data_IF_213351247410
#
_entry.id   IF_213351247410
#
_cell.length_a   1.000
_cell.length_b   1.000
_cell.length_c   1.000
_cell.angle_alpha   90.00
_cell.angle_beta   90.00
_cell.angle_gamma   90.00
#
_symmetry.space_group_name_H-M   'P 1'
#
loop_
_entity.id
_entity.type
_entity.pdbx_description
1 polymer ?
#
# COMPACT_ATOMS: atom_id res chain seq x y z
N UNK A 1 -9.13 31.89 40.87
CA UNK A 1 -7.95 31.73 40.80
C UNK A 1 -7.73 30.41 41.27
N UNK A 2 -7.60 29.03 41.09
CA UNK A 2 -6.76 28.11 40.95
C UNK A 2 -5.58 28.57 40.24
N UNK A 3 -4.13 28.41 40.68
CA UNK A 3 -3.62 28.30 39.69
C UNK A 3 -2.83 26.89 39.64
N UNK A 4 -3.69 26.05 38.40
CA UNK A 4 -3.21 24.57 38.46
C UNK A 4 -1.56 24.72 37.59
N UNK A 5 -0.95 24.80 38.42
CA UNK A 5 0.81 24.22 38.05
C UNK A 5 0.41 23.19 37.05
N UNK A 6 -0.07 22.80 35.85
CA UNK A 6 -0.24 21.69 35.08
C UNK A 6 1.05 21.80 34.67
N UNK A 7 2.01 21.47 34.61
CA UNK A 7 3.56 20.45 34.40
C UNK A 7 2.38 20.07 32.97
N UNK A 8 2.20 20.28 31.90
CA UNK A 8 1.64 19.71 30.89
C UNK A 8 2.96 18.40 30.46
N UNK A 9 2.39 17.56 30.31
CA UNK A 9 3.05 15.87 30.14
C UNK A 9 3.78 15.93 29.04
N UNK A 10 3.46 17.05 27.88
CA UNK A 10 4.80 17.69 26.71
C UNK A 10 5.83 18.07 27.29
N UNK A 11 5.76 19.07 28.63
CA UNK A 11 7.31 19.52 28.90
C UNK A 11 8.26 19.01 29.38
N UNK A 12 7.45 17.47 29.72
CA UNK A 12 8.87 16.30 31.01
C UNK A 12 9.20 15.44 29.84
N UNK A 13 9.06 16.06 28.39
CA UNK A 13 9.47 14.55 27.55
C UNK A 13 11.24 15.39 27.35
N UNK A 14 12.21 13.83 27.24
CA UNK A 14 13.21 13.78 27.40
C UNK A 14 13.69 14.88 26.12
N UNK A 15 15.10 14.96 25.73
CA UNK A 15 15.52 15.57 24.19
C UNK A 15 15.53 14.55 23.65
N UNK A 16 16.02 13.18 23.52
CA UNK A 16 15.08 12.41 22.27
C UNK A 16 14.17 12.25 22.36
N UNK A 17 13.29 12.04 22.68
CA UNK A 17 11.13 12.25 22.40
C UNK A 17 11.12 13.72 22.29
N UNK A 18 11.63 14.92 22.58
CA UNK A 18 11.51 16.12 21.91
C UNK A 18 11.79 15.98 20.29
N UNK A 19 13.32 15.59 20.11
CA UNK A 19 13.41 15.71 18.80
C UNK A 19 12.84 14.62 17.90
N UNK A 20 12.38 13.59 18.43
CA UNK A 20 11.05 12.79 17.56
C UNK A 20 10.03 13.16 17.43
N UNK A 21 9.40 14.09 18.66
CA UNK A 21 8.24 15.06 17.94
C UNK A 21 8.71 15.73 17.60
N UNK A 22 9.33 16.87 17.14
CA UNK A 22 9.69 17.72 16.17
C UNK A 22 9.93 17.09 14.96
N UNK A 23 10.85 16.54 14.76
CA UNK A 23 10.53 15.42 13.38
C UNK A 23 9.20 14.79 12.71
N UNK A 24 8.34 14.12 13.69
CA UNK A 24 6.96 14.19 13.38
C UNK A 24 5.96 15.45 12.43
N UNK A 25 6.22 16.79 13.94
CA UNK A 25 5.44 17.55 13.66
C UNK A 25 5.77 18.24 12.11
N UNK A 26 7.32 18.14 11.94
CA UNK A 26 7.69 18.69 10.82
C UNK A 26 7.24 18.13 9.51
N UNK A 27 7.07 17.01 9.33
CA UNK A 27 6.84 16.01 8.40
C UNK A 27 5.46 15.64 8.67
N UNK A 28 4.36 15.80 9.19
CA UNK A 28 3.18 16.25 9.14
C UNK A 28 2.47 16.79 9.51
N UNK A 29 2.52 17.86 10.14
CA UNK A 29 1.59 19.38 10.59
C UNK A 29 1.36 20.12 9.85
N UNK A 30 0.31 20.24 9.51
CA UNK A 30 -0.07 21.84 8.69
C UNK A 30 0.63 23.20 9.43
N UNK A 31 1.99 23.13 9.05
CA UNK A 31 2.65 24.51 9.46
C UNK A 31 2.42 25.59 8.80
N UNK A 32 2.22 26.47 8.97
CA UNK A 32 2.19 28.34 8.63
C UNK A 32 3.74 28.69 8.02
N UNK A 33 3.64 29.23 7.11
CA UNK A 33 5.15 30.45 6.64
C UNK A 33 5.29 31.06 7.96
N UNK A 34 4.59 31.24 8.84
CA UNK A 34 4.86 32.27 10.30
C UNK A 34 5.59 31.17 11.33
N UNK A 35 4.91 30.50 11.46
CA UNK A 35 5.84 29.22 12.53
C UNK A 35 6.46 28.76 11.54
N UNK A 36 6.87 28.41 10.52
CA UNK A 36 8.27 27.90 10.00
C UNK A 36 9.41 28.91 10.60
N UNK A 37 9.18 30.31 9.97
CA UNK A 37 9.76 31.06 10.14
C UNK A 37 10.23 31.89 11.81
N UNK A 38 9.00 31.51 12.29
CA UNK A 38 9.42 31.81 13.86
C UNK A 38 10.26 30.91 14.77
N UNK A 39 10.34 29.41 14.19
CA UNK A 39 10.89 28.28 14.89
C UNK A 39 11.79 27.21 14.14
N UNK A 40 12.66 28.65 12.92
CA UNK A 40 13.23 27.92 11.55
C UNK A 40 14.52 27.28 11.99
N UNK A 41 14.80 27.22 13.41
CA UNK A 41 16.29 26.78 14.08
C UNK A 41 15.85 25.10 14.61
N UNK A 42 14.43 24.59 14.88
CA UNK A 42 13.82 24.01 15.24
C UNK A 42 13.18 22.71 14.53
N UNK A 43 13.20 23.58 13.03
CA UNK A 43 12.57 22.33 12.62
C UNK A 43 13.31 21.65 11.94
N UNK A 44 12.97 20.37 11.08
CA UNK A 44 13.70 19.77 10.25
C UNK A 44 13.16 19.91 9.08
N UNK A 45 13.83 20.84 8.82
CA UNK A 45 13.70 20.86 6.90
C UNK A 45 13.99 20.03 6.07
N UNK A 46 14.83 18.77 6.43
CA UNK A 46 14.53 17.34 5.34
C UNK A 46 13.17 16.60 5.08
N UNK A 47 12.51 16.68 6.55
CA UNK A 47 11.47 16.41 7.05
C UNK A 47 10.38 17.05 5.95
N UNK A 48 10.57 18.63 6.20
CA UNK A 48 9.24 19.73 5.85
C UNK A 48 9.70 19.62 4.53
N UNK A 49 10.84 18.94 3.85
CA UNK A 49 10.59 19.21 2.16
C UNK A 49 9.22 18.21 1.88
N UNK A 50 9.05 17.27 2.42
CA UNK A 50 8.40 15.94 2.23
C UNK A 50 6.40 16.23 2.82
N UNK A 51 6.76 17.41 3.47
CA UNK A 51 5.32 17.36 4.93
C UNK A 51 4.63 18.28 3.19
N UNK A 52 3.31 17.33 2.84
CA UNK A 52 2.32 17.75 1.85
C UNK A 52 1.50 18.21 2.72
N UNK A 53 0.96 18.94 4.06
CA UNK A 53 -0.25 19.51 4.42
C UNK A 53 0.53 20.78 4.77
N UNK A 54 1.71 21.36 4.78
CA UNK A 54 2.35 22.46 5.00
C UNK A 54 1.53 23.70 4.19
N UNK A 55 1.55 24.49 4.93
CA UNK A 55 0.99 25.65 3.79
C UNK A 55 1.49 26.63 3.08
N UNK A 56 2.15 26.04 2.08
CA UNK A 56 3.33 26.32 0.74
C UNK A 56 3.02 27.64 0.50
N UNK A 57 3.97 28.20 -0.05
CA UNK A 57 3.78 29.17 -0.67
C UNK A 57 5.32 29.68 -1.57
N UNK A 58 5.13 30.45 -2.65
CA UNK A 58 6.30 30.12 -3.34
C UNK A 58 7.18 31.22 -3.02
N UNK A 59 6.73 32.26 -2.03
CA UNK A 59 7.45 32.86 -1.18
C UNK A 59 8.63 32.00 -0.06
N UNK A 60 7.65 30.80 1.23
CA UNK A 60 8.13 30.39 1.51
C UNK A 60 9.57 29.37 0.96
N UNK A 61 9.28 28.63 -0.29
CA UNK A 61 10.15 27.74 -0.86
C UNK A 61 11.46 28.87 -1.10
N UNK A 62 11.26 30.25 -1.74
CA UNK A 62 12.21 30.84 -2.03
C UNK A 62 12.89 31.48 -0.41
N UNK A 63 12.33 31.62 0.33
CA UNK A 63 13.07 32.37 1.42
C UNK A 63 13.58 31.05 2.45
N UNK A 64 13.27 29.82 2.32
CA UNK A 64 14.18 29.27 2.44
C UNK A 64 14.79 28.32 1.32
N UNK A 65 15.21 28.80 0.17
CA UNK A 65 15.71 27.45 -0.55
C UNK A 65 17.18 27.11 -0.26
N UNK A 66 18.09 27.46 0.33
CA UNK A 66 19.54 26.92 0.83
C UNK A 66 19.02 26.22 2.05
N UNK A 67 18.49 25.72 2.83
CA UNK A 67 17.72 25.00 3.65
C UNK A 67 17.12 23.59 3.29
N UNK A 68 16.20 23.53 1.86
CA UNK A 68 15.00 22.91 1.45
C UNK A 68 16.31 21.81 1.20
N UNK A 69 15.40 20.58 1.22
CA UNK A 69 15.97 19.30 0.28
C UNK A 69 15.21 19.57 -0.97
N UNK A 70 15.63 19.25 -2.20
CA UNK A 70 15.66 20.06 -3.69
C UNK A 70 14.89 18.70 -3.82
N UNK A 71 15.55 17.67 -3.90
CA UNK A 71 15.61 16.19 -4.57
C UNK A 71 14.23 15.95 -3.67
N UNK A 72 13.83 15.68 -3.01
CA UNK A 72 12.14 15.86 -1.81
C UNK A 72 11.30 16.91 -2.30
N UNK A 73 11.86 18.01 -2.68
CA UNK A 73 10.99 18.94 -2.80
C UNK A 73 10.69 19.01 -4.71
N UNK A 74 10.98 18.41 -5.14
CA UNK A 74 10.85 17.88 -6.99
C UNK A 74 9.81 16.72 -6.79
N UNK A 75 9.50 15.91 -5.41
CA UNK A 75 8.24 14.82 -5.71
C UNK A 75 7.26 15.15 -4.93
N UNK A 76 7.38 16.17 -4.48
CA UNK A 76 6.40 16.89 -3.47
C UNK A 76 5.53 17.14 -3.93
N UNK A 77 3.92 16.78 -4.39
CA UNK A 77 2.98 16.85 -4.66
C UNK A 77 2.09 18.13 -4.41
N UNK A 78 2.43 18.58 -2.55
CA UNK A 78 1.64 19.70 -2.37
C UNK A 78 1.94 21.35 -2.56
N UNK A 79 3.62 21.73 -3.13
CA UNK A 79 4.15 22.44 -3.77
C UNK A 79 2.95 23.13 -4.68
N UNK A 80 2.85 24.53 -4.40
CA UNK A 80 2.62 25.52 -5.68
C UNK A 80 2.84 25.06 -6.68
N UNK A 81 3.12 24.41 -7.54
CA UNK A 81 3.88 24.32 -9.06
C UNK A 81 3.33 25.50 -10.22
N UNK A 82 4.21 25.61 -10.28
CA UNK A 82 4.02 26.63 -11.45
C UNK A 82 4.94 26.81 -12.57
N UNK A 83 4.93 26.71 -13.53
CA UNK A 83 5.87 27.02 -14.59
C UNK A 83 7.03 27.71 -14.69
N UNK A 84 6.82 29.02 -13.93
CA UNK A 84 7.75 30.24 -12.98
C UNK A 84 8.64 28.99 -11.95
N UNK A 85 7.78 28.53 -10.87
CA UNK A 85 8.60 27.81 -9.96
C UNK A 85 9.47 26.98 -10.18
N UNK A 86 9.37 26.26 -11.27
CA UNK A 86 9.82 25.11 -11.93
C UNK A 86 11.05 26.13 -12.90
N UNK A 87 11.09 27.16 -13.71
CA UNK A 87 12.06 27.60 -14.27
C UNK A 87 13.31 28.91 -13.73
N UNK A 88 12.77 29.14 -12.55
CA UNK A 88 13.28 30.01 -11.79
C UNK A 88 14.42 29.26 -10.65
N UNK A 89 13.94 27.92 -10.42
CA UNK A 89 15.02 26.99 -10.15
C UNK A 89 15.45 26.14 -10.96
N UNK A 90 15.50 26.07 -11.58
CA UNK A 90 15.72 25.31 -13.12
C UNK A 90 17.34 24.22 -13.02
N UNK A 91 17.97 24.76 -11.74
CA UNK A 91 19.27 24.00 -11.89
C UNK A 91 19.28 23.10 -10.12
N UNK A 92 18.60 23.39 -9.38
CA UNK A 92 18.15 22.81 -8.05
C UNK A 92 17.63 21.47 -8.22
N UNK A 93 16.46 21.31 -9.43
CA UNK A 93 15.96 20.18 -9.29
C UNK A 93 16.46 18.44 -9.52
N UNK A 94 17.94 19.34 -9.85
CA UNK A 94 18.85 18.13 -10.45
C UNK A 94 19.50 17.45 -9.76
N UNK A 95 18.81 16.05 -8.99
CA UNK A 95 19.65 15.22 -8.70
C UNK A 95 21.28 15.37 -8.55
N UNK A 96 21.89 15.52 -7.68
CA UNK A 96 23.35 15.39 -7.72
C UNK A 96 23.78 13.90 -7.70
N UNK A 97 23.18 13.10 -7.82
CA UNK A 97 23.63 11.26 -7.66
C UNK A 97 23.66 10.96 -9.38
N UNK A 98 23.24 11.28 -9.94
CA UNK A 98 22.11 10.87 -11.27
C UNK A 98 22.72 11.73 -12.70
N UNK A 99 22.96 12.70 -12.54
CA UNK A 99 23.56 13.48 -13.91
C UNK A 99 22.38 14.10 -14.60
N UNK A 100 22.37 15.45 -14.49
CA UNK A 100 21.57 16.36 -15.48
C UNK A 100 20.30 16.34 -15.29
N UNK A 101 19.49 15.11 -15.18
CA UNK A 101 17.75 14.95 -15.57
C UNK A 101 17.30 15.44 -14.45
N UNK A 102 15.93 15.72 -14.72
CA UNK A 102 14.75 16.06 -13.53
C UNK A 102 14.13 14.92 -13.31
N UNK A 103 14.70 13.81 -13.14
CA UNK A 103 13.71 12.32 -12.61
C UNK A 103 13.09 12.23 -11.77
N UNK A 104 13.03 13.54 -10.64
CA UNK A 104 11.82 13.71 -10.04
C UNK A 104 10.88 14.38 -10.16
N UNK A 105 10.90 15.37 -11.13
CA UNK A 105 9.66 16.23 -11.37
C UNK A 105 9.04 15.68 -12.61
N UNK A 106 10.04 15.13 -13.93
CA UNK A 106 9.33 13.72 -14.88
C UNK A 106 8.58 12.90 -14.38
N UNK A 107 8.39 12.35 -12.88
CA UNK A 107 7.24 11.57 -12.42
C UNK A 107 6.57 11.52 -11.54
N UNK A 108 6.42 13.07 -11.44
CA UNK A 108 5.28 13.89 -10.40
C UNK A 108 4.36 14.23 -11.16
N UNK A 109 3.24 13.85 -10.51
CA UNK A 109 1.71 13.90 -11.14
C UNK A 109 1.25 15.52 -11.12
N UNK A 110 1.64 16.21 -9.97
CA UNK A 110 1.21 17.73 -9.54
C UNK A 110 1.86 18.69 -10.75
N UNK A 111 2.61 18.72 -10.88
CA UNK A 111 3.30 19.21 -12.24
C UNK A 111 1.82 19.98 -13.27
N UNK A 112 2.13 21.64 -13.44
CA UNK A 112 0.85 21.89 -14.50
C UNK A 112 1.37 21.15 -15.77
N UNK A 113 1.12 20.18 -15.89
CA UNK A 113 1.63 19.40 -17.35
C UNK A 113 1.01 19.73 -18.49
N UNK A 114 1.65 20.25 -19.95
CA UNK A 114 1.12 20.86 -20.68
C UNK A 114 2.40 20.20 -22.07
N UNK A 115 1.72 20.20 -23.36
CA UNK A 115 2.69 20.09 -24.50
C UNK A 115 3.97 21.27 -24.10
N UNK A 116 3.42 22.67 -24.05
CA UNK A 116 4.61 23.75 -23.85
C UNK A 116 5.41 23.27 -22.82
N UNK A 117 4.74 23.10 -21.72
CA UNK A 117 6.09 22.98 -20.89
C UNK A 117 7.17 21.41 -20.97
N UNK A 118 6.68 20.18 -21.50
CA UNK A 118 7.17 19.63 -21.99
C UNK A 118 7.78 19.68 -23.13
N UNK A 119 7.39 20.59 -24.00
CA UNK A 119 8.60 21.02 -24.90
C UNK A 119 9.78 22.01 -24.79
N UNK A 120 8.81 22.76 -23.76
CA UNK A 120 10.41 23.99 -23.21
C UNK A 120 11.39 23.34 -22.75
N UNK A 121 11.24 22.18 -21.88
CA UNK A 121 12.59 21.65 -21.25
C UNK A 121 12.92 19.80 -21.47
N UNK A 122 12.50 19.89 -22.98
CA UNK A 122 12.62 18.64 -23.72
C UNK A 122 14.19 17.88 -23.14
N UNK A 123 15.14 18.45 -23.07
CA UNK A 123 16.10 17.71 -22.95
C UNK A 123 17.12 18.00 -21.21
N UNK A 124 15.72 18.58 -20.29
CA UNK A 124 15.75 18.06 -18.70
C UNK A 124 14.98 17.08 -18.62
N UNK A 125 14.09 16.77 -19.36
CA UNK A 125 13.00 15.57 -18.83
C UNK A 125 13.80 14.43 -18.93
N UNK A 126 13.72 13.23 -17.86
CA UNK A 126 13.82 12.06 -17.98
C UNK A 126 12.58 11.08 -18.29
N UNK A 127 12.85 10.47 -20.10
CA UNK A 127 11.79 10.49 -20.45
C UNK A 127 11.45 8.92 -20.67
N UNK A 128 12.04 8.28 -19.43
CA UNK A 128 11.70 7.26 -19.36
C UNK A 128 10.45 7.14 -18.53
N UNK A 129 11.02 8.39 -17.39
CA UNK A 129 10.10 8.26 -15.88
C UNK A 129 8.98 9.72 -16.94
N UNK A 130 8.81 10.21 -17.55
CA UNK A 130 7.58 10.94 -18.17
C UNK A 130 6.78 9.48 -19.16
N UNK A 131 7.22 8.60 -19.90
CA UNK A 131 6.71 7.79 -20.54
C UNK A 131 5.79 6.97 -19.39
N UNK A 132 5.99 7.06 -17.86
CA UNK A 132 5.56 6.09 -16.82
C UNK A 132 4.30 7.39 -16.06
N UNK A 133 4.36 8.68 -16.66
CA UNK A 133 3.45 9.72 -15.82
C UNK A 133 2.42 10.40 -16.69
N UNK A 134 0.82 9.00 -15.39
CA UNK A 134 -0.02 9.15 -15.74
C UNK A 134 -0.52 10.59 -16.05
N UNK A 135 -0.28 11.82 -15.21
CA UNK A 135 -1.18 12.71 -15.49
C UNK A 135 -0.71 13.97 -16.70
N UNK A 136 0.50 13.25 -17.32
CA UNK A 136 0.55 14.15 -18.70
C UNK A 136 -0.71 14.10 -19.62
N UNK A 137 -0.51 14.90 -20.40
CA UNK A 137 -1.64 15.35 -21.60
C UNK A 137 -1.46 14.62 -22.52
N UNK A 138 -1.63 13.29 -22.52
CA UNK A 138 -1.62 11.79 -23.17
C UNK A 138 -2.63 11.99 -24.22
N UNK A 139 -1.90 12.28 -25.40
CA UNK A 139 -2.90 12.00 -26.95
C UNK A 139 -1.96 11.25 -27.99
N UNK A 140 -2.73 11.02 -28.80
CA UNK A 140 -1.72 10.25 -30.25
C UNK A 140 -0.91 11.47 -30.68
N UNK A 141 -1.00 12.56 -30.85
CA UNK A 141 -0.40 13.88 -31.36
C UNK A 141 0.94 14.12 -30.61
N UNK A 142 1.00 14.63 -28.95
CA UNK A 142 2.05 14.50 -28.10
C UNK A 142 3.09 12.81 -28.19
N UNK A 143 2.67 11.92 -28.20
CA UNK A 143 3.56 10.60 -28.54
C UNK A 143 4.42 10.52 -29.91
N UNK A 144 3.00 11.06 -31.29
CA UNK A 144 3.90 10.99 -32.32
C UNK A 144 4.95 12.05 -32.78
N UNK A 145 4.52 13.18 -31.55
CA UNK A 145 5.37 14.92 -31.75
C UNK A 145 6.98 14.38 -31.00
N UNK A 146 6.78 13.33 -30.16
CA UNK A 146 8.65 13.36 -29.07
C UNK A 146 8.45 11.10 -29.51
N UNK A 147 8.26 11.06 -30.53
CA UNK A 147 8.56 9.75 -31.07
C UNK A 147 9.84 9.26 -30.51
N UNK A 148 10.89 10.01 -31.28
CA UNK A 148 12.49 9.57 -30.96
C UNK A 148 12.60 9.88 -29.60
N UNK A 149 12.49 10.13 -28.59
CA UNK A 149 12.28 10.92 -27.39
C UNK A 149 11.63 9.87 -26.43
N UNK A 150 10.47 8.89 -26.60
CA UNK A 150 10.28 7.97 -25.90
C UNK A 150 10.82 6.85 -25.65
N UNK A 151 11.21 6.59 -23.88
CA UNK A 151 11.76 5.54 -24.35
C UNK A 151 11.05 4.02 -24.40
N UNK A 152 10.90 3.48 -25.58
CA UNK A 152 9.59 2.79 -26.23
C UNK A 152 10.22 0.68 -26.06
N UNK A 153 11.30 0.57 -25.85
CA UNK A 153 12.13 -0.38 -24.94
C UNK A 153 11.85 -0.38 -23.67
N UNK A 154 11.71 0.80 -22.89
CA UNK A 154 11.81 1.34 -21.35
C UNK A 154 10.75 0.65 -20.86
N UNK A 155 10.63 0.53 -19.36
CA UNK A 155 9.95 0.10 -18.64
C UNK A 155 8.70 0.81 -18.60
N UNK A 156 8.48 2.26 -18.68
CA UNK A 156 7.13 2.85 -18.05
C UNK A 156 6.11 2.78 -19.37
N UNK A 157 6.17 3.17 -20.08
CA UNK A 157 5.64 3.85 -21.35
C UNK A 157 4.59 2.52 -22.24
N UNK A 158 5.21 1.41 -22.11
CA UNK A 158 4.45 -0.12 -22.34
C UNK A 158 3.20 -0.40 -21.63
N UNK A 159 3.64 -0.25 -20.26
CA UNK A 159 2.70 -0.48 -18.72
C UNK A 159 2.27 0.64 -18.11
N UNK A 160 2.11 1.88 -19.15
CA UNK A 160 1.50 2.98 -18.74
C UNK A 160 -0.11 2.96 -19.23
N UNK A 161 -0.97 2.68 -17.80
CA UNK A 161 -2.47 2.57 -18.46
C UNK A 161 -3.38 3.86 -18.77
N UNK A 162 -2.69 5.08 -19.00
CA UNK A 162 -3.19 6.19 -19.04
C UNK A 162 -2.64 7.08 -20.57
N UNK A 163 -1.75 6.10 -21.25
CA UNK A 163 -2.54 6.60 -22.79
C UNK A 163 -3.64 6.43 -23.47
N UNK A 164 -3.81 7.16 -24.53
CA UNK A 164 -4.75 6.89 -25.60
C UNK A 164 -4.53 5.16 -26.30
N UNK A 165 -4.81 4.51 -25.68
CA UNK A 165 -4.85 2.93 -26.22
C UNK A 165 -5.67 2.84 -27.21
N UNK A 166 -5.26 2.59 -28.50
CA UNK A 166 -6.29 2.08 -29.84
C UNK A 166 -5.64 0.86 -30.34
N UNK A 167 -6.36 0.43 -31.16
CA UNK A 167 -5.54 -0.48 -32.25
C UNK A 167 -4.90 -0.18 -32.88
N UNK A 168 -5.42 1.45 -33.72
CA UNK A 168 -4.68 2.24 -34.54
C UNK A 168 -3.20 2.66 -34.19
N UNK A 169 -3.38 2.93 -32.56
CA UNK A 169 -2.03 3.22 -32.09
C UNK A 169 -1.18 2.18 -31.83
N UNK A 170 -1.35 0.93 -31.43
CA UNK A 170 -1.30 -0.52 -31.23
C UNK A 170 0.07 -0.44 -32.92
N UNK A 171 -1.62 -0.43 -34.09
CA UNK A 171 -0.68 -0.89 -35.08
C UNK A 171 0.45 0.09 -35.66
N UNK A 172 0.27 1.93 -35.20
CA UNK A 172 1.19 2.71 -36.04
C UNK A 172 2.72 2.37 -35.31
N UNK A 173 2.88 1.86 -34.51
CA UNK A 173 3.99 1.59 -33.90
C UNK A 173 4.14 0.25 -33.27
N UNK A 174 3.60 -0.66 -33.93
CA UNK A 174 4.13 -1.90 -33.90
C UNK A 174 5.45 -2.84 -33.36
N UNK A 175 6.44 -2.06 -33.89
CA UNK A 175 7.69 -2.53 -33.89
C UNK A 175 8.35 -1.48 -33.53
N UNK A 176 8.12 -0.71 -32.35
CA UNK A 176 8.53 -0.05 -31.33
C UNK A 176 8.14 -0.48 -30.13
N UNK A 177 6.93 -0.67 -30.05
CA UNK A 177 6.30 -1.56 -28.58
C UNK A 177 7.12 -2.94 -28.16
N UNK A 178 7.21 -2.71 -27.03
CA UNK A 178 7.86 -3.80 -26.28
C UNK A 178 6.42 -4.83 -26.10
N UNK A 179 6.44 -6.24 -26.45
CA UNK A 179 5.42 -7.03 -27.01
C UNK A 179 5.78 -8.11 -25.53
N UNK A 180 7.06 -8.12 -25.44
CA UNK A 180 7.26 -9.42 -24.47
C UNK A 180 7.98 -9.08 -23.12
N UNK A 181 7.65 -10.03 -21.46
CA UNK A 181 7.93 -9.85 -20.32
C UNK A 181 7.19 -8.92 -19.58
N UNK A 182 7.48 -8.62 -18.07
CA UNK A 182 6.60 -8.30 -17.45
C UNK A 182 6.07 -6.67 -17.37
N UNK A 183 6.72 -5.87 -18.25
CA UNK A 183 7.04 -4.20 -18.36
C UNK A 183 6.50 -4.09 -19.85
N UNK A 184 5.54 -4.90 -20.61
CA UNK A 184 4.98 -4.99 -21.95
C UNK A 184 4.09 -4.73 -21.93
N UNK A 185 3.90 -4.94 -23.48
CA UNK A 185 2.04 -5.11 -24.14
C UNK A 185 1.01 -6.32 -23.43
N UNK A 186 2.16 -7.29 -23.32
CA UNK A 186 1.33 -8.57 -22.88
C UNK A 186 0.92 -8.54 -21.68
N UNK A 187 1.41 -7.62 -20.66
CA UNK A 187 1.23 -7.13 -19.40
C UNK A 187 0.10 -6.02 -18.93
N UNK A 188 0.20 -5.93 -20.25
CA UNK A 188 -1.04 -4.51 -19.83
C UNK A 188 -2.35 -4.54 -19.95
N UNK A 189 -2.90 -4.53 -18.67
CA UNK A 189 -4.61 -4.73 -18.80
C UNK A 189 -5.34 -3.51 -19.85
N UNK A 190 -5.03 -2.37 -19.36
CA UNK A 190 -5.92 -1.16 -20.03
C UNK A 190 -5.59 -1.25 -22.05
N UNK A 191 -5.04 -2.25 -22.12
CA UNK A 191 -5.37 -1.98 -23.88
C UNK A 191 -6.40 -2.22 -24.37
N UNK A 192 -7.11 -2.12 -25.70
CA UNK A 192 -8.53 -2.10 -25.79
C UNK A 192 -8.56 -3.76 -26.30
N UNK A 193 -8.50 -4.66 -25.37
CA UNK A 193 -8.22 -6.26 -25.66
C UNK A 193 -9.86 -6.57 -26.29
N UNK A 194 -9.14 -7.24 -27.54
CA UNK A 194 -10.44 -7.93 -27.97
C UNK A 194 -9.91 -9.29 -28.70
N UNK A 195 -10.86 -10.34 -28.80
CA UNK A 195 -10.72 -11.19 -29.65
C UNK A 195 -9.38 -11.30 -30.82
N UNK A 196 -10.06 -10.11 -31.58
CA UNK A 196 -9.29 -9.80 -32.89
C UNK A 196 -8.13 -9.45 -32.97
N UNK A 197 -7.21 -8.55 -31.72
CA UNK A 197 -6.44 -7.78 -31.89
C UNK A 197 -5.46 -9.06 -31.14
N UNK A 198 -5.86 -9.78 -30.32
CA UNK A 198 -4.91 -11.21 -29.90
C UNK A 198 -4.57 -11.47 -31.04
N UNK A 199 -5.50 -11.98 -32.09
CA UNK A 199 -5.33 -13.21 -33.35
C UNK A 199 -4.30 -12.16 -34.30
N UNK A 200 -4.84 -11.08 -34.46
CA UNK A 200 -3.91 -10.22 -35.33
C UNK A 200 -2.38 -10.10 -35.15
N UNK A 201 -2.02 -10.12 -33.80
CA UNK A 201 -0.68 -10.31 -33.31
C UNK A 201 -0.01 -11.38 -32.97
N UNK A 202 -0.48 -12.42 -33.07
CA UNK A 202 -0.55 -13.91 -31.84
C UNK A 202 1.03 -14.19 -32.10
N UNK A 203 2.16 -13.90 -33.24
CA UNK A 203 3.36 -14.30 -33.24
C UNK A 203 4.10 -13.31 -32.13
N UNK A 204 3.60 -12.02 -31.86
CA UNK A 204 3.71 -10.71 -31.10
C UNK A 204 3.66 -10.98 -29.44
N UNK A 205 2.99 -11.94 -28.79
CA UNK A 205 2.28 -12.25 -27.34
C UNK A 205 3.16 -12.64 -26.49
N UNK A 206 3.29 -12.62 -25.56
CA UNK A 206 4.31 -13.40 -25.05
C UNK A 206 2.66 -14.10 -23.90
N UNK A 207 2.55 -15.32 -24.17
CA UNK A 207 1.55 -16.08 -24.17
C UNK A 207 1.58 -16.16 -22.56
N UNK A 208 2.82 -16.18 -22.00
CA UNK A 208 3.06 -16.42 -20.52
C UNK A 208 2.79 -15.62 -19.77
N UNK A 209 2.84 -14.26 -19.99
CA UNK A 209 2.48 -13.28 -19.41
C UNK A 209 1.25 -12.70 -19.08
N UNK A 210 0.38 -12.73 -21.16
CA UNK A 210 -0.77 -12.34 -21.14
C UNK A 210 -1.61 -14.10 -20.26
N UNK A 211 -1.09 -15.14 -19.80
CA UNK A 211 -1.57 -16.04 -19.23
C UNK A 211 -2.34 -15.40 -17.61
N UNK A 212 -1.61 -14.82 -16.64
CA UNK A 212 -1.39 -13.62 -16.24
C UNK A 212 -2.67 -12.20 -16.09
N UNK A 213 -2.67 -11.88 -17.17
CA UNK A 213 -3.23 -10.57 -17.32
C UNK A 213 -4.88 -10.88 -17.35
N UNK A 214 -5.09 -9.82 -16.83
CA UNK A 214 -6.70 -10.15 -16.19
C UNK A 214 -7.32 -8.81 -17.15
N UNK A 215 -7.20 -8.36 -17.82
CA UNK A 215 -7.95 -7.46 -18.91
C UNK A 215 -7.99 -8.31 -19.70
N UNK A 216 -8.03 -9.13 -20.41
CA UNK A 216 -8.27 -10.56 -21.79
C UNK A 216 -9.85 -10.81 -21.41
N UNK A 217 -10.18 -10.79 -22.84
CA UNK A 217 -11.99 -11.06 -23.15
C UNK A 217 -11.61 -12.95 -22.82
N UNK A 218 -11.15 -12.98 -21.11
CA UNK A 218 -11.37 -14.65 -20.95
C UNK A 218 -12.65 -15.49 -21.02
N UNK A 219 -12.85 -15.61 -22.02
CA UNK A 219 -13.68 -16.97 -22.26
C UNK A 219 -13.23 -18.68 -22.48
N UNK A 220 -14.37 -19.64 -22.32
CA UNK A 220 -13.94 -20.90 -22.99
C UNK A 220 -13.25 -21.15 -24.26
N UNK A 221 -13.61 -20.46 -25.15
CA UNK A 221 -13.36 -20.38 -26.64
C UNK A 221 -11.97 -20.21 -26.93
N UNK A 222 -11.53 -18.54 -25.88
CA UNK A 222 -10.00 -18.25 -25.76
C UNK A 222 -8.97 -19.37 -25.51
N UNK A 223 -9.33 -19.74 -24.25
CA UNK A 223 -8.88 -20.35 -23.81
C UNK A 223 -8.60 -22.10 -24.73
N UNK A 224 -9.08 -22.40 -25.29
CA UNK A 224 -9.41 -23.62 -26.10
C UNK A 224 -8.56 -23.51 -27.18
N UNK A 225 -8.80 -22.15 -28.07
CA UNK A 225 -7.80 -21.39 -29.13
C UNK A 225 -6.23 -21.47 -28.66
N UNK A 226 -5.62 -21.34 -27.48
CA UNK A 226 -4.67 -21.03 -27.16
C UNK A 226 -4.06 -21.67 -26.01
N UNK A 227 -4.96 -23.30 -26.32
CA UNK A 227 -3.95 -24.29 -24.80
C UNK A 227 -3.02 -24.83 -24.97
N UNK A 228 -2.68 -24.80 -25.94
CA UNK A 228 -0.90 -25.46 -25.93
C UNK A 228 -0.17 -24.47 -25.62
N UNK A 229 -0.45 -22.78 -25.69
CA UNK A 229 0.63 -21.74 -25.40
C UNK A 229 0.10 -21.03 -23.77
N UNK A 230 -1.09 -21.32 -23.83
CA UNK A 230 -1.26 -20.67 -22.09
C UNK A 230 0.02 -21.63 -20.68
N UNK A 231 0.46 -21.20 -20.15
CA UNK A 231 0.61 -21.26 -19.03
C UNK A 231 0.29 -21.38 -17.99
N UNK A 232 -0.23 -22.51 -17.82
CA UNK A 232 -1.33 -23.02 -16.52
C UNK A 232 -1.11 -22.77 -15.19
N UNK A 233 0.30 -23.08 -15.04
CA UNK A 233 0.50 -22.80 -13.61
C UNK A 233 0.01 -20.93 -13.41
N UNK A 234 0.39 -20.29 -14.31
CA UNK A 234 -0.25 -18.75 -14.39
C UNK A 234 -1.58 -18.47 -14.20
N UNK A 235 -2.23 -19.44 -15.07
CA UNK A 235 -3.40 -19.21 -15.46
C UNK A 235 -4.58 -20.24 -13.72
N UNK A 236 -4.16 -20.87 -13.42
CA UNK A 236 -4.29 -21.09 -12.08
C UNK A 236 -4.82 -20.16 -11.09
N UNK A 237 -3.43 -19.11 -11.60
CA UNK A 237 -3.88 -17.88 -9.95
C UNK A 237 -4.23 -17.00 -10.85
N UNK A 238 -4.96 -17.15 -11.84
CA UNK A 238 -5.86 -15.89 -12.47
C UNK A 238 -7.30 -16.12 -12.14
N UNK A 239 -7.43 -14.98 -11.46
CA UNK A 239 -9.15 -14.83 -11.12
C UNK A 239 -10.05 -13.91 -11.63
N UNK A 240 -9.33 -13.57 -13.27
CA UNK A 240 -10.07 -13.46 -14.21
C UNK A 240 -10.92 -14.65 -14.87
N UNK A 241 -10.33 -15.29 -14.84
CA UNK A 241 -11.26 -16.72 -15.90
C UNK A 241 -12.25 -17.10 -15.57
N UNK A 242 -13.05 -17.45 -16.51
CA UNK A 242 -14.48 -17.70 -16.15
C UNK A 242 -14.45 -19.01 -15.58
N UNK A 243 -13.93 -19.41 -14.13
CA UNK A 243 -13.99 -20.49 -13.64
C UNK A 243 -15.50 -21.26 -13.12
N UNK A 244 -15.42 -22.20 -13.47
CA UNK A 244 -16.77 -23.27 -12.91
C UNK A 244 -16.23 -24.76 -12.64
N UNK A 245 -17.14 -25.53 -12.35
CA UNK A 245 -16.63 -26.41 -12.15
C UNK A 245 -16.32 -27.43 -13.30
N UNK A 246 -17.09 -26.83 -14.17
CA UNK A 246 -16.72 -27.70 -15.51
C UNK A 246 -15.49 -27.24 -16.47
N UNK A 247 -14.75 -25.89 -16.34
CA UNK A 247 -13.81 -25.73 -16.49
C UNK A 247 -12.59 -26.51 -15.72
N UNK A 248 -12.72 -26.30 -14.75
CA UNK A 248 -11.69 -27.19 -13.41
C UNK A 248 -12.26 -28.65 -13.86
N UNK A 249 -12.94 -29.35 -13.97
CA UNK A 249 -12.79 -30.55 -14.18
C UNK A 249 -12.38 -30.63 -15.81
N UNK A 250 -12.98 -30.14 -16.44
CA UNK A 250 -12.10 -30.53 -17.80
C UNK A 250 -10.32 -30.31 -18.25
N UNK A 251 -9.78 -29.43 -17.47
CA UNK A 251 -8.17 -29.55 -17.27
C UNK A 251 -7.84 -29.64 -16.11
N UNK A 252 -8.34 -30.43 -15.14
CA UNK A 252 -7.86 -31.42 -14.01
C UNK A 252 -6.64 -31.42 -13.97
N UNK A 253 -5.92 -32.10 -15.27
CA UNK A 253 -4.44 -32.51 -15.05
C UNK A 253 -3.82 -31.48 -15.42
N UNK A 254 -3.75 -30.27 -15.87
CA UNK A 254 -3.43 -29.05 -16.92
C UNK A 254 -3.01 -27.98 -15.40
N UNK A 255 -4.41 -27.85 -14.60
CA UNK A 255 -4.00 -26.78 -13.52
C UNK A 255 -3.17 -27.18 -12.62
N UNK A 256 -2.83 -26.18 -11.92
CA UNK A 256 -1.77 -26.16 -10.93
C UNK A 256 -2.77 -26.01 -9.47
N UNK A 257 -3.11 -27.31 -8.36
CA UNK A 257 -3.62 -27.38 -7.59
C UNK A 257 -3.44 -26.51 -6.28
N UNK A 258 -2.20 -26.66 -6.10
CA UNK A 258 -1.35 -25.72 -5.25
C UNK A 258 0.41 -25.66 -5.19
N UNK A 259 0.89 -25.20 -4.99
CA UNK A 259 2.33 -24.78 -5.02
C UNK A 259 2.97 -23.64 -4.46
N UNK A 260 4.21 -23.91 -4.15
CA UNK A 260 4.74 -22.24 -3.51
C UNK A 260 4.28 -20.92 -4.56
N UNK A 261 3.48 -19.97 -3.73
CA UNK A 261 3.29 -18.77 -4.23
C UNK A 261 1.60 -19.31 -5.36
N UNK A 262 1.31 -20.49 -5.49
CA UNK A 262 -0.11 -20.13 -6.43
C UNK A 262 -1.17 -21.29 -6.54
N UNK A 263 -2.15 -21.42 -7.07
CA UNK A 263 -2.84 -22.36 -7.97
C UNK A 263 -4.03 -22.42 -7.05
N UNK A 264 -5.24 -23.41 -7.71
CA UNK A 264 -6.51 -23.06 -7.64
C UNK A 264 -6.71 -23.31 -5.85
N UNK A 265 -6.16 -24.08 -4.70
CA UNK A 265 -6.63 -23.84 -3.46
C UNK A 265 -6.27 -22.55 -3.30
N UNK A 266 -5.47 -21.43 -3.99
CA UNK A 266 -5.42 -20.08 -3.32
C UNK A 266 -6.80 -19.11 -3.98
N UNK A 267 -6.92 -19.87 -4.71
CA UNK A 267 -8.29 -18.76 -5.27
C UNK A 267 -9.28 -18.13 -4.40
N UNK A 268 -9.66 -17.11 -4.89
CA UNK A 268 -11.29 -16.75 -4.05
C UNK A 268 -12.31 -16.53 -4.93
N UNK A 269 -11.66 -16.40 -6.48
CA UNK A 269 -12.86 -16.43 -7.39
C UNK A 269 -13.27 -17.68 -8.02
N UNK A 270 -12.86 -18.58 -7.66
CA UNK A 270 -13.96 -19.86 -7.48
C UNK A 270 -15.13 -19.47 -7.27
N UNK A 271 -16.07 -20.47 -7.74
CA UNK A 271 -17.36 -20.62 -7.69
C UNK A 271 -17.26 -21.95 -6.11
N UNK A 272 -16.64 -21.38 -5.02
CA UNK A 272 -16.41 -22.31 -3.97
C UNK A 272 -18.20 -22.73 -3.31
N UNK A 273 -18.04 -24.32 -3.15
CA UNK A 273 -18.97 -25.32 -2.74
C UNK A 273 -18.46 -26.43 -2.21
N UNK A 274 -19.07 -27.24 -1.01
CA UNK A 274 -19.14 -28.24 -0.24
C UNK A 274 -18.90 -29.12 -1.39
N UNK A 275 -19.93 -29.15 -2.29
CA UNK A 275 -19.57 -30.39 -3.22
C UNK A 275 -18.46 -30.04 -4.25
N UNK A 276 -17.61 -28.91 -4.18
CA UNK A 276 -16.46 -28.86 -5.29
C UNK A 276 -15.45 -29.23 -4.18
N UNK A 277 -14.91 -28.97 -3.15
CA UNK A 277 -14.14 -29.19 -2.18
C UNK A 277 -14.32 -30.80 -1.54
N UNK A 278 -15.76 -31.70 -1.88
CA UNK A 278 -15.65 -33.24 -1.66
C UNK A 278 -15.02 -33.71 -2.88
N UNK A 279 -15.57 -33.12 -4.06
CA UNK A 279 -15.14 -33.74 -5.61
C UNK A 279 -13.58 -34.18 -6.04
N UNK A 280 -13.07 -33.14 -5.13
CA UNK A 280 -11.32 -32.78 -5.26
C UNK A 280 -10.76 -33.02 -4.35
N UNK A 281 -11.43 -33.61 -3.08
CA UNK A 281 -10.60 -33.61 -1.89
C UNK A 281 -9.03 -33.91 -1.94
N UNK A 282 -8.63 -34.34 -2.34
CA UNK A 282 -7.17 -35.00 -2.42
C UNK A 282 -6.56 -34.34 -3.17
N UNK A 283 -6.80 -33.31 -4.14
CA UNK A 283 -5.99 -32.42 -5.10
C UNK A 283 -6.15 -31.53 -4.17
N UNK A 284 -6.68 -30.74 -3.39
CA UNK A 284 -6.53 -29.41 -2.64
C UNK A 284 -5.64 -29.47 -1.52
N UNK A 285 -4.92 -28.06 -1.23
CA UNK A 285 -3.85 -28.27 -0.51
C UNK A 285 -4.66 -27.52 1.16
N UNK A 286 -4.56 -28.65 1.84
CA UNK A 286 -5.69 -28.23 3.10
C UNK A 286 -5.32 -26.96 3.58
N UNK A 287 -4.03 -26.94 4.04
CA UNK A 287 -3.35 -25.65 4.24
C UNK A 287 -3.13 -24.77 3.79
N UNK A 288 -3.45 -24.28 2.80
CA UNK A 288 -3.96 -23.32 1.85
C UNK A 288 -5.43 -22.80 2.11
N UNK A 289 -6.52 -24.16 2.15
CA UNK A 289 -7.78 -24.11 1.83
C UNK A 289 -8.01 -23.51 3.24
N UNK A 290 -7.32 -23.60 4.49
CA UNK A 290 -7.83 -23.11 5.65
C UNK A 290 -7.28 -21.64 6.16
N UNK A 291 -6.60 -21.24 4.91
CA UNK A 291 -6.65 -19.76 5.47
C UNK A 291 -7.34 -19.12 4.15
N UNK A 292 -8.00 -19.85 3.12
CA UNK A 292 -9.03 -18.86 2.43
C UNK A 292 -10.31 -18.31 3.05
N UNK A 293 -10.84 -17.28 2.57
CA UNK A 293 -11.50 -16.87 3.63
C UNK A 293 -12.80 -17.20 2.77
N UNK A 294 -12.50 -17.24 1.49
CA UNK A 294 -13.64 -17.71 0.23
C UNK A 294 -14.38 -18.61 0.17
N UNK A 295 -14.08 -19.63 0.82
CA UNK A 295 -14.55 -21.10 1.67
C UNK A 295 -16.15 -21.14 1.77
N UNK A 296 -16.94 -21.27 1.72
CA UNK A 296 -18.47 -21.79 2.40
C UNK A 296 -18.31 -22.17 3.83
N UNK A 297 -17.26 -21.49 4.66
CA UNK A 297 -17.35 -21.64 6.04
C UNK A 297 -18.36 -21.63 7.11
N UNK A 298 -18.47 -23.35 7.66
CA UNK A 298 -19.84 -23.13 8.42
C UNK A 298 -19.18 -24.40 9.65
N UNK A 299 -19.49 -24.28 10.83
CA UNK A 299 -19.17 -25.27 11.65
C UNK A 299 -19.12 -26.86 11.67
N UNK A 300 -19.97 -27.40 10.37
CA UNK A 300 -20.26 -28.31 10.17
C UNK A 300 -19.02 -28.50 9.36
N UNK A 301 -18.58 -27.46 8.23
CA UNK A 301 -17.38 -28.11 7.49
C UNK A 301 -16.05 -28.04 7.84
N UNK A 302 -15.94 -27.14 8.97
CA UNK A 302 -15.01 -27.30 10.24
C UNK A 302 -14.89 -28.62 10.93
N UNK A 303 -16.01 -28.97 11.34
CA UNK A 303 -15.99 -30.34 11.78
C UNK A 303 -15.84 -31.66 10.70
N UNK A 304 -16.48 -31.15 9.59
CA UNK A 304 -16.08 -32.62 8.98
C UNK A 304 -14.80 -33.23 8.40
N UNK A 305 -14.01 -31.92 7.99
CA UNK A 305 -12.59 -31.80 7.99
C UNK A 305 -11.52 -31.36 9.03
N UNK A 306 -12.15 -31.49 10.00
CA UNK A 306 -11.12 -31.69 11.20
C UNK A 306 -9.82 -31.90 11.35
N UNK A 307 -9.57 -33.29 10.58
CA UNK A 307 -7.99 -33.57 10.60
C UNK A 307 -7.40 -33.32 9.84
N UNK A 308 -7.77 -32.55 8.48
CA UNK A 308 -7.41 -32.28 6.72
C UNK A 308 -7.10 -30.33 7.54
N UNK A 309 -7.68 -29.71 8.12
CA UNK A 309 -7.24 -28.41 8.28
C UNK A 309 -6.19 -28.05 8.92
N UNK A 310 -5.31 -27.03 8.64
CA UNK A 310 -4.33 -26.64 9.12
C UNK A 310 -4.86 -25.83 10.12
N UNK A 311 -4.74 -25.91 11.48
CA UNK A 311 -5.05 -24.99 12.81
C UNK A 311 -4.10 -23.90 12.84
N UNK A 312 -3.08 -23.70 12.63
CA UNK A 312 -2.47 -22.53 12.64
C UNK A 312 -2.87 -21.55 11.66
N UNK A 313 -2.99 -21.93 10.29
CA UNK A 313 -3.63 -21.55 9.06
C UNK A 313 -5.60 -20.86 9.90
N UNK A 314 -6.01 -21.29 9.96
CA UNK A 314 -7.09 -21.29 10.81
C UNK A 314 -7.61 -20.06 12.01
N UNK A 315 -6.55 -19.84 12.57
CA UNK A 315 -6.94 -19.17 13.72
C UNK A 315 -6.43 -18.31 13.27
N UNK A 316 -5.57 -18.00 12.00
CA UNK A 316 -5.47 -16.52 11.69
C UNK A 316 -6.70 -16.25 10.42
N UNK A 317 -7.78 -17.78 9.71
CA UNK A 317 -8.34 -16.55 8.87
C UNK A 317 -9.70 -16.02 9.30
N UNK A 318 -10.76 -14.83 8.99
CA UNK A 318 -11.24 -13.60 8.55
C UNK A 318 -12.56 -14.89 8.59
N UNK A 319 -12.36 -15.33 7.49
CA UNK A 319 -13.70 -16.02 7.23
C UNK A 319 -14.53 -16.84 7.38
N UNK A 320 -13.97 -17.23 8.95
CA UNK A 320 -14.17 -18.29 10.11
C UNK A 320 -15.85 -17.63 10.36
N UNK A 321 -16.62 -18.68 10.56
CA UNK A 321 -17.79 -18.46 11.68
C UNK A 321 -17.75 -18.29 13.09
N UNK A 322 -16.80 -17.03 13.22
CA UNK A 322 -16.23 -17.17 14.49
C UNK A 322 -17.34 -16.36 15.39
N UNK A 323 -17.20 -17.51 16.87
CA UNK A 323 -17.99 -17.15 17.88
C UNK A 323 -17.50 -17.80 19.21
N UNK A 324 -17.71 -17.43 20.34
CA UNK A 324 -17.19 -17.63 21.16
C UNK A 324 -17.19 -18.98 21.58
N UNK A 325 -18.27 -19.83 21.30
CA UNK A 325 -18.26 -21.52 21.33
C UNK A 325 -17.27 -22.32 20.39
N UNK A 326 -17.11 -21.42 19.35
CA UNK A 326 -15.93 -22.05 18.31
C UNK A 326 -14.79 -22.46 19.01
N UNK A 327 -14.29 -20.59 19.15
CA UNK A 327 -13.07 -20.79 20.34
C UNK A 327 -13.16 -21.42 21.55
N UNK A 328 -14.07 -22.07 22.34
CA UNK A 328 -14.13 -22.34 23.58
C UNK A 328 -14.08 -23.77 23.21
N UNK A 329 -14.82 -24.10 21.94
CA UNK A 329 -14.94 -25.95 21.41
C UNK A 329 -13.28 -26.53 20.92
N UNK A 330 -12.22 -25.64 20.27
CA UNK A 330 -11.38 -25.89 19.85
C UNK A 330 -10.12 -24.96 20.70
N UNK A 331 -9.77 -24.74 21.66
CA UNK A 331 -9.63 -23.89 22.65
C UNK A 331 -8.25 -24.57 22.47
N UNK A 332 -7.82 -25.79 22.36
CA UNK A 332 -6.27 -26.23 22.16
C UNK A 332 -6.07 -26.52 21.15
N UNK A 333 -6.35 -26.40 20.44
CA UNK A 333 -6.35 -27.01 18.84
C UNK A 333 -5.75 -25.75 18.06
N UNK A 334 -6.54 -24.12 18.62
CA UNK A 334 -6.10 -22.76 18.40
C UNK A 334 -4.34 -22.40 18.51
N UNK A 335 -4.23 -21.54 17.18
CA UNK A 335 -2.73 -21.13 17.53
C UNK A 335 -3.12 -19.39 18.16
N UNK A 336 -3.09 -19.31 19.46
CA UNK A 336 -2.73 -18.49 20.38
C UNK A 336 -1.95 -17.00 19.93
N UNK A 337 -1.07 -17.52 18.66
CA UNK A 337 0.14 -16.38 18.39
C UNK A 337 1.23 -16.84 19.04
N UNK A 338 2.25 -15.78 18.30
CA UNK A 338 3.74 -16.33 18.46
C UNK A 338 4.74 -15.43 17.63
N UNK A 339 5.89 -15.47 18.67
CA UNK A 339 7.03 -14.81 17.65
C UNK A 339 7.30 -16.16 16.14
N UNK A 340 6.72 -17.31 16.45
CA UNK A 340 7.05 -18.14 15.22
C UNK A 340 6.34 -18.20 14.04
N UNK A 341 5.46 -17.42 13.75
CA UNK A 341 4.03 -17.19 12.40
C UNK A 341 3.53 -15.93 12.60
N UNK A 342 3.11 -15.96 11.29
CA UNK A 342 2.53 -14.62 10.54
C UNK A 342 1.17 -14.54 11.45
N UNK A 343 0.55 -15.64 11.45
CA UNK A 343 -0.99 -16.30 11.65
C UNK A 343 -0.77 -16.61 13.57
N UNK A 344 -2.54 -16.54 13.73
CA UNK A 344 -2.98 -16.61 14.99
C UNK A 344 -4.25 -15.91 15.75
N UNK A 345 -5.19 -15.97 16.41
CA UNK A 345 -5.40 -15.98 16.86
C UNK A 345 -5.51 -14.05 17.98
N UNK A 346 -4.42 -14.18 18.26
CA UNK A 346 -3.75 -12.64 19.25
C UNK A 346 -4.03 -12.02 17.75
N UNK A 347 -4.04 -12.13 16.25
CA UNK A 347 -3.91 -11.41 14.97
C UNK A 347 -5.00 -10.80 14.55
N UNK A 348 -6.24 -11.82 15.25
CA UNK A 348 -7.30 -12.42 14.03
C UNK A 348 -8.38 -11.14 14.30
N UNK A 349 -8.38 -10.33 13.65
CA UNK A 349 -9.48 -9.10 13.50
C UNK A 349 -10.73 -9.39 13.38
N UNK A 350 -11.06 -10.23 12.75
CA UNK A 350 -12.86 -11.36 12.78
C UNK A 350 -13.31 -11.91 14.51
N UNK A 351 -12.41 -12.30 15.18
CA UNK A 351 -13.20 -12.62 16.57
C UNK A 351 -13.79 -11.72 17.41
N UNK A 352 -14.52 -12.24 17.86
CA UNK A 352 -15.64 -11.45 18.86
C UNK A 352 -14.82 -10.90 20.31
N UNK A 353 -14.52 -9.80 19.80
CA UNK A 353 -13.58 -9.14 20.68
C UNK A 353 -14.36 -8.87 21.99
N UNK A 354 -13.81 -9.42 23.16
CA UNK A 354 -14.61 -8.28 24.22
C UNK A 354 -13.76 -8.86 25.51
N UNK A 355 -14.16 -7.49 26.43
CA UNK A 355 -12.92 -7.68 27.69
C UNK A 355 -13.22 -8.84 28.16
N UNK A 356 -14.32 -10.18 28.05
CA UNK A 356 -14.22 -11.15 28.76
C UNK A 356 -13.59 -12.09 28.16
N UNK A 357 -13.06 -12.02 26.66
CA UNK A 357 -12.46 -12.94 25.78
C UNK A 357 -11.06 -12.64 26.19
N UNK A 358 -10.57 -11.38 25.85
CA UNK A 358 -9.28 -11.07 26.53
C UNK A 358 -9.01 -11.44 28.20
N UNK A 359 -10.08 -11.08 29.03
CA UNK A 359 -9.59 -11.36 29.87
C UNK A 359 -9.64 -12.99 30.29
N UNK A 360 -10.56 -13.81 29.85
CA UNK A 360 -10.95 -15.03 29.89
C UNK A 360 -9.41 -15.60 29.57
N UNK A 361 -8.89 -15.34 28.50
CA UNK A 361 -7.49 -16.24 27.83
C UNK A 361 -5.73 -14.90 28.12
N UNK A 362 -6.20 -14.43 29.32
CA UNK A 362 -5.00 -13.47 29.06
C UNK A 362 -4.13 -13.84 29.38
N UNK A 363 -3.37 -15.07 29.83
CA UNK A 363 -1.80 -15.84 29.69
C UNK A 363 -1.88 -16.42 28.26
N UNK A 364 -2.88 -16.33 27.19
CA UNK A 364 -2.79 -17.28 25.80
C UNK A 364 -2.45 -16.25 25.40
N UNK A 365 -3.11 -15.10 25.44
CA UNK A 365 -2.93 -13.71 23.65
C UNK A 365 -1.34 -13.88 24.37
N UNK A 366 -0.96 -13.54 23.01
CA UNK A 366 0.44 -13.16 22.73
C UNK A 366 0.44 -11.32 22.37
N UNK A 367 0.93 -10.58 23.55
CA UNK A 367 -0.02 -9.15 23.55
C UNK A 367 1.14 -8.39 22.60
N UNK A 368 2.37 -8.77 22.19
CA UNK A 368 2.78 -7.73 20.72
C UNK A 368 1.86 -7.73 19.86
N UNK A 369 1.37 -9.17 19.34
CA UNK A 369 0.68 -9.48 17.83
C UNK A 369 -0.90 -8.70 18.29
N UNK A 370 -1.34 -7.98 19.60
CA UNK A 370 -2.72 -7.56 20.19
C UNK A 370 -2.35 -6.10 19.84
N UNK A 371 -1.31 -5.73 20.23
CA UNK A 371 -0.55 -4.59 19.88
C UNK A 371 -0.64 -3.66 18.76
N UNK A 372 -0.33 -4.54 17.66
CA UNK A 372 -0.30 -4.00 16.12
C UNK A 372 -1.56 -4.58 15.60
N UNK A 373 -2.70 -5.59 16.28
CA UNK A 373 -3.57 -6.45 15.84
C UNK A 373 -4.78 -5.39 15.89
N UNK A 374 -6.40 -6.20 16.21
CA UNK A 374 -7.51 -5.15 15.96
C UNK A 374 -7.90 -4.28 16.58
N UNK A 375 -8.33 -3.20 16.40
CA UNK A 375 -9.02 -1.70 17.00
C UNK A 375 -10.22 -2.51 17.49
N UNK A 376 -10.75 -3.34 17.96
CA UNK A 376 -11.79 -3.59 19.08
C UNK A 376 -11.19 -4.77 20.38
N UNK A 377 -9.71 -5.40 19.86
CA UNK A 377 -8.82 -6.11 20.80
C UNK A 377 -8.50 -4.28 21.95
N UNK A 378 -8.30 -3.41 21.47
CA UNK A 378 -7.53 -2.12 21.64
C UNK A 378 -8.71 -1.14 22.14
N UNK A 379 -9.40 -1.28 22.91
CA UNK A 379 -10.26 -0.29 23.12
C UNK A 379 -9.77 0.58 24.25
N UNK A 380 -9.96 1.62 24.71
CA UNK A 380 -9.30 2.22 25.91
C UNK A 380 -9.33 1.97 26.92
N UNK A 381 -10.35 1.09 26.86
CA UNK A 381 -10.68 0.43 28.43
C UNK A 381 -9.71 -0.52 28.84
N UNK A 382 -9.44 -1.56 28.01
CA UNK A 382 -8.29 -2.48 27.70
C UNK A 382 -7.46 -2.08 27.38
N UNK A 383 -6.37 -1.16 27.10
CA UNK A 383 -5.68 -0.31 26.85
C UNK A 383 -5.40 0.00 28.47
N UNK A 384 -5.74 0.74 29.00
CA UNK A 384 -5.74 0.98 30.53
C UNK A 384 -5.98 -0.09 31.79
N UNK A 385 -6.48 -1.28 31.29
CA UNK A 385 -6.74 -2.15 32.21
C UNK A 385 -5.52 -2.94 31.83
N UNK A 386 -4.47 -3.34 30.91
CA UNK A 386 -3.48 -4.02 30.73
C UNK A 386 -2.23 -3.52 30.03
N UNK A 387 -2.14 -2.03 30.76
CA UNK A 387 -1.06 -0.80 29.87
C UNK A 387 0.12 -1.26 30.12
N UNK A 388 0.94 -2.54 31.04
CA UNK A 388 2.10 -3.37 30.96
C UNK A 388 2.43 -3.97 29.97
N UNK A 389 1.06 -4.73 29.41
CA UNK A 389 1.22 -5.58 28.44
C UNK A 389 1.90 -5.64 27.01
N UNK A 390 1.15 -4.43 26.55
CA UNK A 390 1.08 -3.68 25.53
C UNK A 390 2.61 -2.86 24.75
N UNK A 391 3.17 -3.85 23.70
CA UNK A 391 3.72 -2.87 22.85
C UNK A 391 3.69 -1.72 22.65
N UNK A 392 4.33 -0.58 23.69
CA UNK A 392 3.98 0.77 23.09
C UNK A 392 4.32 1.21 21.57
N UNK A 393 5.20 0.58 20.91
CA UNK A 393 6.03 1.00 19.94
C UNK A 393 4.58 0.36 18.78
N UNK A 394 4.52 -0.57 18.96
CA UNK A 394 3.40 -0.99 17.95
C UNK A 394 2.19 -0.15 18.34
N UNK A 395 1.57 0.05 19.24
CA UNK A 395 0.57 1.08 19.52
C UNK A 395 0.88 2.07 19.12
N UNK A 396 2.04 2.76 18.89
CA UNK A 396 2.17 4.19 18.07
C UNK A 396 2.02 4.32 17.02
N UNK A 397 2.35 3.03 16.24
CA UNK A 397 2.53 2.95 14.36
C UNK A 397 0.98 2.98 14.39
N UNK A 398 -0.06 2.73 15.16
CA UNK A 398 -1.51 2.06 14.61
C UNK A 398 -2.23 3.75 14.34
N UNK A 399 -2.73 3.56 13.00
CA UNK A 399 -3.96 4.35 13.00
C UNK A 399 -5.22 4.10 12.77
N UNK A 400 -5.88 3.13 13.63
CA UNK A 400 -6.89 2.31 13.85
C UNK A 400 -6.76 2.59 15.28
N UNK A 401 -6.43 3.20 16.42
CA UNK A 401 -6.78 2.99 17.46
C UNK A 401 -8.18 4.20 17.91
N UNK A 402 -8.04 4.35 19.34
CA UNK A 402 -8.96 5.35 19.40
C UNK A 402 -8.35 6.57 19.55
N UNK A 403 -7.67 7.17 19.19
CA UNK A 403 -6.94 8.01 19.32
C UNK A 403 -7.84 9.49 19.85
N UNK A 404 -7.68 10.14 21.13
CA UNK A 404 -7.90 11.05 21.44
C UNK A 404 -6.60 12.11 22.08
N UNK A 405 -7.05 13.31 22.56
CA UNK A 405 -5.86 14.19 23.09
C UNK A 405 -5.53 13.67 24.24
N UNK A 406 -6.31 13.49 25.56
CA UNK A 406 -5.65 12.42 26.71
C UNK A 406 -5.30 11.38 26.43
N UNK A 407 -5.54 10.62 25.68
CA UNK A 407 -4.86 9.10 25.22
C UNK A 407 -3.59 9.46 24.91
N UNK A 408 -2.76 10.51 24.43
CA UNK A 408 -1.89 11.18 23.89
C UNK A 408 -0.86 11.58 24.69
N UNK A 409 -1.71 12.82 25.71
CA UNK A 409 -1.38 13.11 26.97
C UNK A 409 -1.14 12.06 28.16
N UNK A 410 -1.78 10.95 28.60
CA UNK A 410 -1.66 10.14 29.95
C UNK A 410 -0.72 9.20 29.44
N UNK A 411 -0.02 9.02 28.27
CA UNK A 411 1.08 7.96 27.82
C UNK A 411 1.78 8.90 27.08
N UNK A 412 1.99 10.29 27.24
CA UNK A 412 2.98 10.94 26.51
C UNK A 412 4.29 10.84 26.72
N UNK A 413 4.85 9.81 27.62
CA UNK A 413 6.02 9.15 27.85
C UNK A 413 6.38 7.67 27.35
N UNK A 414 5.20 6.77 27.05
CA UNK A 414 4.92 5.68 26.58
C UNK A 414 5.15 5.47 24.88
N UNK A 415 4.79 6.59 24.48
CA UNK A 415 4.57 7.40 22.88
C UNK A 415 5.95 7.46 22.26
N UNK A 416 5.50 6.58 20.68
CA UNK A 416 7.06 6.50 20.18
C UNK A 416 6.98 7.85 18.99
N UNK A 417 7.11 8.84 18.94
CA UNK A 417 6.22 10.09 18.81
C UNK A 417 6.88 10.52 17.27
N UNK A 418 7.87 9.61 16.77
CA UNK A 418 8.65 9.32 15.80
C UNK A 418 7.81 8.15 14.34
N UNK A 419 6.62 7.63 15.03
CA UNK A 419 5.75 6.44 14.81
C UNK A 419 4.43 6.26 14.68
N UNK A 420 3.77 7.96 15.53
CA UNK A 420 2.31 7.95 14.98
C UNK A 420 2.16 8.30 14.19
N UNK A 421 1.01 8.24 13.21
CA UNK A 421 0.75 8.60 12.27
C UNK A 421 0.06 9.83 11.97
N UNK A 422 0.85 10.30 10.65
CA UNK A 422 0.59 12.07 10.07
C UNK A 422 -1.19 12.50 10.61
N UNK A 423 -2.12 12.14 10.46
CA UNK A 423 -3.02 12.03 10.50
C UNK A 423 -3.89 12.24 11.97
N UNK A 424 -2.88 11.61 12.88
CA UNK A 424 -3.31 12.15 14.36
C UNK A 424 -2.74 13.06 14.84
N UNK A 425 -1.48 13.50 14.72
CA UNK A 425 -1.15 14.72 14.89
C UNK A 425 -1.92 15.62 14.32
N UNK A 426 -2.22 15.71 12.87
CA UNK A 426 -3.13 17.02 12.85
C UNK A 426 -3.96 16.99 13.44
N UNK A 427 -5.22 16.03 13.84
CA UNK A 427 -6.31 15.56 14.36
C UNK A 427 -6.64 16.12 15.91
N UNK A 428 -5.16 15.62 16.62
CA UNK A 428 -5.46 14.93 17.96
C UNK A 428 -4.38 16.38 18.85
N UNK A 429 -3.42 16.75 18.05
CA UNK A 429 -2.28 17.51 18.46
C UNK A 429 -3.16 18.77 18.68
N UNK A 430 -3.17 19.89 19.84
CA UNK A 430 -3.23 21.72 19.98
C UNK A 430 -2.03 21.94 19.29
N UNK A 431 -2.47 23.41 18.78
CA UNK A 431 -1.17 24.49 18.21
C UNK A 431 -0.57 24.99 19.46
N UNK A 432 -1.06 24.77 20.93
CA UNK A 432 -0.65 25.07 21.84
C UNK A 432 0.04 24.18 22.53
N UNK A 433 0.30 22.75 22.54
CA UNK A 433 1.43 21.84 22.82
C UNK A 433 2.48 21.63 22.20
N UNK A 434 2.38 21.93 20.27
CA UNK A 434 3.38 22.15 19.63
C UNK A 434 4.17 23.30 20.02
N UNK A 435 3.27 24.40 20.04
CA UNK A 435 4.45 25.56 20.79
C UNK A 435 5.21 25.49 21.90
N UNK A 436 4.49 24.41 23.14
CA UNK A 436 5.36 24.21 23.96
C UNK A 436 6.23 23.47 23.86
N UNK A 437 6.40 22.60 22.85
CA UNK A 437 7.60 21.77 22.56
C UNK A 437 8.62 22.46 21.94
N UNK A 438 8.41 23.22 20.70
CA UNK A 438 8.63 24.08 20.01
C UNK A 438 9.83 24.95 20.21
N UNK A 439 9.26 25.60 21.49
CA UNK A 439 9.58 27.11 22.49
C UNK A 439 10.62 26.28 23.21
N UNK A 440 10.57 25.41 24.03
CA UNK A 440 11.27 24.40 24.75
C UNK A 440 12.64 23.81 24.26
N UNK A 441 12.84 23.77 23.00
CA UNK A 441 13.79 23.09 22.45
C UNK A 441 14.82 24.60 22.03
N UNK A 442 14.25 26.27 21.68
CA UNK A 442 15.24 27.67 22.25
C UNK A 442 16.27 27.71 23.51
N UNK A 443 15.46 26.97 24.46
CA UNK A 443 16.23 27.40 25.73
C UNK A 443 17.06 26.38 26.59
N UNK A 444 17.42 25.78 25.31
CA UNK A 444 18.65 24.89 25.92
C UNK A 444 20.05 24.93 25.19
N UNK A 445 19.49 25.70 23.97
CA UNK A 445 20.97 26.25 23.17
C UNK A 445 21.04 27.71 23.35
#
# INVERSE_FOLDING_TARGET
MESSDMSTPYASLSEEQRDKFIEGVSRHFPLTGQMVEQYSDTWDFEALSQNEVLYWSEELVERFEERWDWEKLGLNEALPWSEDLIARHEDRWTEVRYFEDWRNLSRNESLPWSKELISRFEDRWDWDYLGGNEALPWSEDLIVQFENRWAWDGTWLNANEALPWSEDLIACFEDRWNWDGFNSLSSNEALPWSEELIERHEDRWDFKILSRNRGLPWNVRLLRRYEDQWDWRRLSSNGALPWSEELIARYEDRWTWGEEGGGLSFQESIPWSEDLIDRFEDSWEWWVLSANGALPWSEDLIARYEDRWDWDELSGNDGLPWSARLIERYEDRWNWGGSAGPTGLSKNDALPWSRKLVGRYESRWFWPNLSSGSRAARSVDIIERFEDQWSWASLSESKTLPWYEGLLERFADRWYWEKIPSEIFVKHLTPDAIRLVASNSKQQT
#
